data_IF_030924408541
#
_entry.id   IF_030924408541
#
_cell.length_a   1.000
_cell.length_b   1.000
_cell.length_c   1.000
_cell.angle_alpha   90.00
_cell.angle_beta   90.00
_cell.angle_gamma   90.00
#
_symmetry.space_group_name_H-M   'P 1'
#
loop_
_entity.id
_entity.type
_entity.pdbx_description
1 polymer ?
#
# COMPACT_ATOMS: atom_id res chain seq x y z
N UNK A 1 1.48 -7.87 16.45
CA UNK A 1 0.79 -6.83 16.41
C UNK A 1 1.09 -5.95 15.16
N UNK A 2 0.06 -5.84 14.59
CA UNK A 2 0.88 -5.01 12.81
C UNK A 2 0.58 -3.68 13.12
N UNK A 3 0.73 -2.84 12.50
CA UNK A 3 0.55 -1.44 12.63
C UNK A 3 0.35 -1.19 10.66
N UNK A 4 -0.50 -0.24 10.27
CA UNK A 4 -0.92 0.49 8.80
C UNK A 4 -0.31 1.58 9.24
N UNK A 5 0.54 2.13 8.03
CA UNK A 5 1.51 3.80 7.80
C UNK A 5 0.75 3.38 6.55
N UNK A 6 -0.13 4.79 6.56
CA UNK A 6 -0.09 5.62 5.07
C UNK A 6 0.80 6.48 4.37
N UNK A 7 1.31 6.07 3.73
CA UNK A 7 2.59 7.27 3.16
C UNK A 7 1.61 8.14 2.07
N UNK A 8 1.12 9.08 2.97
CA UNK A 8 0.65 10.49 1.87
C UNK A 8 1.70 11.42 2.36
N UNK A 9 2.68 11.28 3.29
CA UNK A 9 3.54 12.59 3.94
C UNK A 9 4.89 12.04 3.82
N UNK A 10 5.98 12.73 4.03
CA UNK A 10 7.45 12.31 4.01
C UNK A 10 7.67 11.98 5.24
N UNK A 11 7.87 10.31 5.19
CA UNK A 11 8.33 10.09 6.67
C UNK A 11 9.88 10.33 6.73
N UNK A 12 10.65 10.93 7.70
CA UNK A 12 11.47 11.46 7.56
C UNK A 12 12.82 10.60 7.47
N UNK A 13 12.45 9.39 8.32
CA UNK A 13 13.20 8.45 9.08
C UNK A 13 12.60 7.23 8.96
N UNK A 14 12.73 6.12 8.10
CA UNK A 14 12.23 4.92 8.25
C UNK A 14 13.19 4.25 9.42
N UNK A 15 13.98 4.11 9.56
CA UNK A 15 14.75 3.41 10.48
C UNK A 15 14.29 3.79 11.75
N UNK A 16 14.66 4.70 11.87
CA UNK A 16 13.73 5.63 13.31
C UNK A 16 12.59 4.76 14.19
N UNK A 17 11.31 5.52 12.59
CA UNK A 17 10.36 4.86 13.04
C UNK A 17 9.80 3.28 13.58
N UNK A 18 10.63 2.23 12.50
CA UNK A 18 11.16 1.09 12.65
C UNK A 18 11.30 0.99 13.91
N UNK A 19 12.46 1.33 14.28
CA UNK A 19 12.76 1.12 15.47
C UNK A 19 12.19 1.57 17.19
N UNK A 20 11.28 2.45 16.65
CA UNK A 20 9.87 2.95 17.74
C UNK A 20 8.94 1.57 17.90
N UNK A 21 8.54 1.40 16.32
CA UNK A 21 7.58 0.36 16.58
C UNK A 21 7.97 -0.96 17.11
N UNK A 22 9.34 -1.75 17.11
CA UNK A 22 10.14 -2.83 17.85
C UNK A 22 9.77 -2.48 18.94
N UNK A 23 9.91 -1.32 19.66
CA UNK A 23 10.03 -1.46 20.94
C UNK A 23 8.68 -0.82 21.91
N UNK A 24 7.56 -0.59 20.96
CA UNK A 24 6.21 -0.87 21.09
C UNK A 24 6.07 -2.15 21.35
N UNK A 25 6.93 -2.89 20.57
CA UNK A 25 6.36 -4.68 20.36
C UNK A 25 5.77 -5.15 19.33
N UNK A 26 5.31 -4.46 17.91
CA UNK A 26 4.83 -4.77 16.89
C UNK A 26 5.99 -5.68 16.19
N UNK A 27 5.24 -6.45 15.70
CA UNK A 27 5.71 -7.30 15.03
C UNK A 27 6.30 -7.40 13.46
N UNK A 28 4.89 -6.18 12.88
CA UNK A 28 4.60 -6.04 11.28
C UNK A 28 4.51 -4.22 11.42
N UNK A 29 4.95 -4.26 10.14
CA UNK A 29 5.10 -2.78 9.91
C UNK A 29 4.30 -2.95 8.28
N UNK A 30 2.95 -2.17 8.05
CA UNK A 30 2.61 -2.20 6.77
C UNK A 30 2.29 -0.97 5.89
N UNK A 31 2.86 -0.57 5.10
CA UNK A 31 2.84 0.39 4.28
C UNK A 31 2.23 0.58 2.74
N UNK A 32 0.92 1.05 2.84
CA UNK A 32 0.55 1.82 1.62
C UNK A 32 0.65 2.49 0.82
N UNK A 33 1.25 2.65 -0.05
CA UNK A 33 1.25 3.40 -1.17
C UNK A 33 -0.12 3.43 -2.86
N UNK A 34 -0.57 4.93 -2.67
CA UNK A 34 -1.92 4.67 -3.15
C UNK A 34 -1.26 5.71 -4.60
N UNK A 35 -1.71 5.31 -5.71
CA UNK A 35 -1.24 6.02 -6.44
C UNK A 35 -2.46 7.05 -7.44
N UNK A 36 -1.97 7.92 -8.25
CA UNK A 36 -2.68 9.02 -9.25
C UNK A 36 -2.07 9.05 -10.03
N UNK A 37 -3.20 9.25 -11.36
CA UNK A 37 -1.98 9.89 -12.37
C UNK A 37 -3.17 11.02 -13.69
N UNK A 38 -2.42 11.66 -13.90
CA UNK A 38 -3.55 13.04 -14.06
C UNK A 38 -4.12 12.29 -15.78
N UNK A 39 -3.95 11.79 -16.16
CA UNK A 39 -4.85 10.94 -17.55
C UNK A 39 -5.59 10.22 -16.86
N UNK A 40 -5.92 9.63 -15.46
CA UNK A 40 -6.92 8.27 -15.24
C UNK A 40 -6.91 9.07 -14.09
N UNK A 41 -8.17 9.74 -13.44
CA UNK A 41 -8.63 10.11 -12.05
C UNK A 41 -9.49 9.01 -11.32
N UNK A 42 -8.60 8.76 -10.32
CA UNK A 42 -9.22 7.42 -9.93
C UNK A 42 -10.53 7.66 -8.94
N UNK A 43 -9.85 9.08 -8.20
CA UNK A 43 -10.99 9.34 -6.95
C UNK A 43 -12.29 9.88 -7.76
N UNK A 44 -12.63 10.06 -8.95
CA UNK A 44 -13.49 11.06 -9.59
C UNK A 44 -14.29 9.61 -10.29
N UNK A 45 -13.43 8.53 -10.52
CA UNK A 45 -14.55 7.23 -10.67
C UNK A 45 -14.30 6.06 -9.95
N UNK A 46 -14.03 6.47 -8.60
CA UNK A 46 -14.41 5.78 -7.71
C UNK A 46 -13.21 4.44 -7.71
N UNK A 47 -11.93 4.72 -7.87
CA UNK A 47 -11.32 3.78 -8.23
C UNK A 47 -9.77 3.85 -7.63
N UNK A 48 -9.30 2.65 -7.14
CA UNK A 48 -8.30 2.75 -6.46
C UNK A 48 -7.29 1.90 -6.63
N UNK A 49 -6.01 3.00 -6.96
CA UNK A 49 -4.67 1.43 -7.27
C UNK A 49 -3.59 1.70 -5.96
N UNK A 50 -3.01 0.56 -5.56
CA UNK A 50 -2.27 0.58 -4.31
C UNK A 50 -1.30 -0.70 -4.24
N UNK A 51 -0.30 -0.09 -3.84
CA UNK A 51 1.09 -1.10 -2.94
C UNK A 51 0.93 -1.53 -2.15
N UNK A 52 0.57 -2.31 -1.28
CA UNK A 52 1.08 -2.52 -0.04
C UNK A 52 1.96 -4.01 0.01
N UNK A 53 3.01 -3.12 1.13
CA UNK A 53 4.08 -4.01 1.54
C UNK A 53 4.31 -4.17 3.18
N UNK A 54 4.36 -5.37 3.31
CA UNK A 54 4.59 -6.00 5.00
C UNK A 54 5.70 -6.21 5.20
N UNK A 55 6.55 -5.99 6.08
CA UNK A 55 7.88 -6.17 5.89
C UNK A 55 7.96 -6.89 7.87
N UNK A 56 7.81 -8.32 8.29
CA UNK A 56 8.63 -8.13 9.72
C UNK A 56 9.39 -7.52 9.98
N UNK A 57 9.80 -7.06 11.39
CA UNK A 57 10.23 -6.42 11.72
C UNK A 57 11.32 -6.92 12.91
N UNK A 58 10.95 -8.21 13.25
CA UNK A 58 12.14 -9.20 13.35
C UNK A 58 13.31 -10.21 12.42
N UNK A 59 12.89 -10.76 11.21
CA UNK A 59 13.48 -11.27 10.29
C UNK A 59 13.27 -10.26 9.07
N UNK A 60 13.13 -9.55 8.65
CA UNK A 60 13.13 -8.71 7.77
C UNK A 60 12.45 -8.90 6.47
N UNK A 61 11.84 -10.20 6.90
CA UNK A 61 10.82 -10.67 5.73
C UNK A 61 9.88 -9.27 5.22
N UNK A 62 9.60 -9.24 3.35
CA UNK A 62 9.21 -8.10 3.59
C UNK A 62 7.88 -9.30 2.30
N UNK A 63 6.72 -8.71 1.68
CA UNK A 63 5.87 -9.14 0.84
C UNK A 63 5.34 -7.39 0.53
N UNK A 64 4.86 -7.89 -1.10
CA UNK A 64 4.19 -7.09 -1.68
C UNK A 64 3.32 -7.71 -2.50
N UNK A 65 1.85 -6.75 -2.49
CA UNK A 65 0.56 -6.82 -2.99
C UNK A 65 0.24 -5.77 -3.66
N UNK A 66 0.31 -5.36 -5.06
CA UNK A 66 -0.46 -4.81 -6.11
C UNK A 66 -2.24 -5.11 -5.52
N UNK A 67 -3.01 -4.33 -5.69
CA UNK A 67 -4.50 -4.20 -5.70
C UNK A 67 -5.14 -2.99 -6.57
N UNK A 68 -5.52 -3.06 -7.55
CA UNK A 68 -6.75 -2.57 -8.05
C UNK A 68 -8.30 -2.68 -7.61
N UNK A 69 -9.10 -1.44 -7.09
CA UNK A 69 -10.60 -1.60 -6.63
C UNK A 69 -11.15 -1.05 -7.65
N UNK A 70 -12.18 -1.58 -8.49
CA UNK A 70 -12.98 -0.31 -8.97
C UNK A 70 -14.05 0.22 -8.17
N UNK A 71 -14.81 0.91 -8.84
CA UNK A 71 -16.30 1.61 -8.91
C UNK A 71 -17.15 0.48 -7.76
N UNK A 72 -17.91 0.61 -7.24
CA UNK A 72 -18.58 0.41 -5.81
C UNK A 72 -19.89 0.01 -7.26
N UNK A 73 -20.30 -1.15 -7.35
CA UNK A 73 -21.38 -1.76 -8.30
C UNK A 73 -22.42 -1.67 -7.68
N UNK A 74 -23.21 -0.95 -6.42
CA UNK A 74 -24.35 -0.91 -5.96
C UNK A 74 -24.23 0.56 -4.89
N UNK A 75 -24.96 1.24 -4.91
CA UNK A 75 -24.58 2.56 -3.82
C UNK A 75 -25.43 2.16 -2.62
N UNK A 76 -25.93 0.65 -2.02
CA UNK A 76 -26.47 -0.24 -1.24
C UNK A 76 -25.32 -0.95 -0.73
N UNK A 77 -24.41 -1.00 -1.26
CA UNK A 77 -23.40 -2.65 -0.96
C UNK A 77 -22.15 -1.50 -1.12
N UNK A 78 -21.73 -2.48 -0.48
CA UNK A 78 -19.52 -1.91 -0.92
C UNK A 78 -19.13 -2.83 -1.52
N UNK A 79 -20.37 -3.73 -2.30
CA UNK A 79 -19.37 -4.85 -3.27
C UNK A 79 -18.89 -3.51 -4.57
N UNK A 80 -17.60 -3.76 -4.77
CA UNK A 80 -16.70 -3.76 -6.27
C UNK A 80 -15.87 -4.37 -6.26
N UNK A 81 -15.30 -4.27 -7.79
CA UNK A 81 -14.31 -5.49 -8.41
C UNK A 81 -13.11 -5.35 -7.90
N UNK A 82 -12.38 -6.57 -7.34
CA UNK A 82 -10.97 -5.74 -6.91
C UNK A 82 -10.31 -7.43 -7.44
N UNK A 83 -9.03 -6.55 -8.29
CA UNK A 83 -8.07 -7.80 -8.50
C UNK A 83 -6.96 -7.51 -7.53
N UNK A 84 -6.08 -8.50 -7.45
CA UNK A 84 -4.96 -8.51 -6.20
C UNK A 84 -3.87 -9.24 -7.11
N UNK A 85 -2.87 -8.69 -6.63
CA UNK A 85 -1.41 -10.20 -6.77
C UNK A 85 -0.54 -9.79 -6.13
N UNK A 86 0.33 -10.92 -5.90
CA UNK A 86 1.70 -10.38 -5.15
C UNK A 86 2.40 -9.68 -6.35
N UNK A 87 4.14 -8.85 -5.70
CA UNK A 87 4.62 -8.75 -6.52
C UNK A 87 5.70 -9.02 -6.09
N UNK A 88 6.52 -9.47 -6.36
CA UNK A 88 8.57 -9.83 -6.19
C UNK A 88 9.03 -8.68 -5.25
N UNK A 89 9.09 -7.62 -6.16
CA UNK A 89 9.74 -6.88 -6.12
C UNK A 89 8.64 -5.27 -5.85
N UNK A 90 8.57 -4.44 -5.05
CA UNK A 90 7.54 -3.92 -4.54
C UNK A 90 8.19 -2.58 -5.17
N UNK A 91 9.66 -2.14 -5.08
CA UNK A 91 10.30 -1.09 -5.68
C UNK A 91 10.13 -0.81 -6.99
N UNK A 92 10.30 -1.86 -7.47
CA UNK A 92 10.12 -1.92 -9.13
C UNK A 92 8.95 -2.00 -9.42
N UNK A 93 7.83 -2.02 -9.05
CA UNK A 93 6.52 -2.17 -8.91
C UNK A 93 5.84 -0.95 -8.64
N UNK A 94 6.34 -0.17 -7.85
CA UNK A 94 6.52 1.59 -7.69
C UNK A 94 7.18 2.09 -9.17
N UNK A 95 8.05 1.83 -9.18
CA UNK A 95 8.53 2.46 -10.20
C UNK A 95 7.87 2.75 -11.53
N UNK A 96 7.21 1.53 -12.05
CA UNK A 96 6.79 1.02 -13.22
C UNK A 96 5.54 2.00 -13.10
N UNK A 97 5.01 2.04 -11.59
CA UNK A 97 3.65 2.76 -11.89
C UNK A 97 3.95 4.25 -11.80
N UNK A 98 4.90 5.14 -11.49
CA UNK A 98 5.02 6.16 -11.64
C UNK A 98 5.50 6.53 -13.15
N UNK A 99 6.40 5.72 -13.86
CA UNK A 99 6.55 6.14 -15.60
C UNK A 99 5.25 5.68 -16.51
N UNK A 100 4.03 5.56 -15.54
CA UNK A 100 2.70 5.64 -16.33
C UNK A 100 1.95 7.00 -16.22
#
# INVERSE_FOLDING_TARGET
MSIEVELKLKIRDKAEITASLKQLGFTEEETDTYYTAAHHDFAALDEALRIRTVENLHTKEQSAVITYKGAKLDQTSMTRKELETEIGDAETGREILEYI
#
